data_IF_671712096647
#
_entry.id   IF_671712096647
#
_cell.length_a   1.000
_cell.length_b   1.000
_cell.length_c   1.000
_cell.angle_alpha   90.00
_cell.angle_beta   90.00
_cell.angle_gamma   90.00
#
_symmetry.space_group_name_H-M   'P 1'
#
loop_
_entity.id
_entity.type
_entity.pdbx_description
1 polymer ?
#
# COMPACT_ATOMS: atom_id res chain seq x y z
N UNK A 1 -2.63 -19.15 -10.51
CA UNK A 1 -2.59 -17.78 -10.30
C UNK A 1 -4.03 -16.86 -10.13
N UNK A 2 -3.71 -15.15 -10.45
CA UNK A 2 -4.59 -14.71 -10.04
C UNK A 2 -5.22 -14.19 -8.13
N UNK A 3 -4.04 -13.22 -7.83
CA UNK A 3 -4.46 -13.05 -6.19
C UNK A 3 -3.84 -11.42 -6.34
N UNK A 4 -2.31 -11.70 -6.69
CA UNK A 4 -1.88 -10.54 -6.67
C UNK A 4 -2.05 -9.67 -7.10
N UNK A 5 -2.05 -9.52 -8.10
CA UNK A 5 -2.27 -9.01 -8.70
C UNK A 5 -3.61 -8.22 -9.31
N UNK A 6 -4.68 -9.22 -8.80
CA UNK A 6 -5.95 -8.75 -8.37
C UNK A 6 -6.33 -7.60 -7.29
N UNK A 7 -5.03 -8.31 -5.78
CA UNK A 7 -5.07 -7.04 -4.67
C UNK A 7 -4.79 -5.96 -4.91
N UNK A 8 -3.51 -5.71 -5.89
CA UNK A 8 -2.63 -4.56 -6.59
C UNK A 8 -4.06 -3.71 -7.06
N UNK A 9 -4.23 -4.14 -8.04
CA UNK A 9 -5.52 -3.85 -9.41
C UNK A 9 -6.72 -3.44 -7.85
N UNK A 10 -7.38 -4.13 -7.22
CA UNK A 10 -7.92 -3.88 -6.10
C UNK A 10 -7.46 -2.44 -4.86
N UNK A 11 -6.38 -2.24 -5.01
CA UNK A 11 -6.12 -1.25 -4.51
C UNK A 11 -5.99 -0.06 -5.15
N UNK A 12 -5.40 -0.29 -6.33
CA UNK A 12 -5.29 0.76 -7.07
C UNK A 12 -6.62 1.22 -8.22
N UNK A 13 -7.74 -0.03 -8.36
CA UNK A 13 -9.04 0.72 -8.72
C UNK A 13 -9.38 0.97 -7.48
N UNK A 14 -9.68 0.66 -6.21
CA UNK A 14 -10.34 1.48 -5.31
C UNK A 14 -9.46 2.70 -5.09
N UNK A 15 -8.52 3.30 -5.63
CA UNK A 15 -7.52 4.91 -5.63
C UNK A 15 -8.77 5.29 -6.70
N UNK A 16 -9.11 4.95 -7.80
CA UNK A 16 -10.31 5.51 -8.62
C UNK A 16 -11.21 6.12 -7.88
N UNK A 17 -11.75 5.22 -7.04
CA UNK A 17 -13.19 5.32 -6.09
C UNK A 17 -13.45 6.61 -4.91
N UNK A 18 -11.73 7.17 -4.54
CA UNK A 18 -11.75 7.61 -4.07
C UNK A 18 -11.78 9.34 -4.16
N UNK A 19 -12.86 10.58 -3.18
CA UNK A 19 -13.06 11.56 -3.18
C UNK A 19 -13.00 11.90 -2.23
N UNK A 20 -12.36 13.60 -2.17
CA UNK A 20 -12.24 13.65 -2.62
C UNK A 20 -10.31 13.72 -3.29
N UNK A 21 -10.26 13.83 -4.44
CA UNK A 21 -8.74 13.52 -5.19
C UNK A 21 -8.17 14.49 -5.59
N UNK A 22 -6.98 14.83 -4.93
CA UNK A 22 -6.00 15.98 -5.39
C UNK A 22 -4.59 15.12 -5.81
N UNK A 23 -4.23 15.47 -7.13
CA UNK A 23 -3.26 15.36 -8.15
C UNK A 23 -2.04 16.04 -7.68
N UNK A 24 -1.15 16.15 -7.53
CA UNK A 24 0.15 16.75 -6.72
C UNK A 24 1.22 16.41 -7.74
N UNK A 25 1.82 17.65 -8.25
CA UNK A 25 3.21 17.27 -9.61
C UNK A 25 4.22 17.63 -8.56
N UNK A 26 5.06 16.85 -8.01
CA UNK A 26 6.01 17.52 -6.82
C UNK A 26 7.33 17.42 -7.65
N UNK A 27 8.78 18.21 -7.51
CA UNK A 27 9.50 18.51 -8.76
C UNK A 27 10.51 17.27 -8.05
N UNK A 28 10.18 17.14 -6.80
CA UNK A 28 10.75 15.96 -5.64
C UNK A 28 10.63 14.39 -6.25
N UNK A 29 9.35 14.24 -6.94
CA UNK A 29 9.12 13.03 -7.28
C UNK A 29 9.16 12.31 -8.47
N UNK A 30 9.55 11.68 -9.35
CA UNK A 30 9.45 11.06 -10.44
C UNK A 30 7.61 10.90 -10.71
N UNK A 31 7.02 10.52 -10.02
CA UNK A 31 5.75 10.15 -10.18
C UNK A 31 4.65 11.20 -9.86
N UNK A 32 3.47 11.13 -10.37
CA UNK A 32 2.16 12.30 -9.64
C UNK A 32 1.90 11.12 -8.09
N UNK A 33 1.92 12.66 -7.18
CA UNK A 33 1.51 11.96 -5.91
C UNK A 33 -0.49 11.99 -6.36
N UNK A 34 -0.89 11.27 -5.91
CA UNK A 34 -2.26 11.26 -6.03
C UNK A 34 -2.74 11.26 -4.74
N UNK A 35 -3.74 12.22 -3.69
CA UNK A 35 -3.98 11.60 -2.79
C UNK A 35 -5.31 11.47 -2.84
N UNK A 36 -6.20 10.41 -1.62
CA UNK A 36 -7.25 10.52 -1.61
C UNK A 36 -7.77 10.25 -0.53
N UNK A 37 -9.16 10.48 0.09
CA UNK A 37 -10.03 10.02 1.33
C UNK A 37 -10.69 9.32 1.05
N UNK A 38 -10.87 7.73 1.94
CA UNK A 38 -11.46 6.73 2.27
C UNK A 38 -12.70 7.06 3.41
N UNK A 39 -13.59 7.72 3.12
CA UNK A 39 -14.71 8.12 4.32
C UNK A 39 -13.77 9.24 4.97
N UNK A 40 -13.30 8.61 6.11
CA UNK A 40 -12.31 9.73 7.12
C UNK A 40 -10.53 9.26 6.88
N UNK A 41 -10.48 8.39 6.18
CA UNK A 41 -8.73 8.30 6.35
C UNK A 41 -8.12 8.64 5.40
N UNK A 42 -6.88 9.22 5.06
CA UNK A 42 -5.91 9.76 3.82
C UNK A 42 -5.51 8.33 3.58
N UNK A 43 -5.32 8.68 1.89
CA UNK A 43 -4.63 7.49 1.14
C UNK A 43 -3.63 8.25 0.27
N UNK A 44 -2.70 7.74 0.26
CA UNK A 44 -1.57 8.48 -0.67
C UNK A 44 -1.17 6.87 -1.54
N UNK A 45 -0.93 7.92 -3.18
CA UNK A 45 -0.73 6.68 -3.94
C UNK A 45 0.73 7.75 -4.79
N UNK A 46 1.58 7.11 -4.80
CA UNK A 46 3.00 7.53 -5.92
C UNK A 46 2.93 6.79 -7.25
N UNK A 47 2.08 7.55 -7.78
CA UNK A 47 2.17 6.57 -9.72
C UNK A 47 1.34 5.40 -9.09
N UNK A 48 1.99 4.52 -9.37
CA UNK A 48 1.59 2.92 -9.97
C UNK A 48 1.94 1.49 -8.85
N UNK A 49 2.91 2.35 -8.21
CA UNK A 49 4.26 1.38 -7.73
C UNK A 49 4.19 1.59 -6.26
N UNK A 50 3.44 2.86 -5.79
CA UNK A 50 3.24 2.94 -4.18
C UNK A 50 2.57 3.43 -3.74
N UNK A 51 1.89 2.76 -2.85
CA UNK A 51 0.61 3.32 -1.98
C UNK A 51 0.68 3.37 -0.46
N UNK A 52 -0.15 4.21 0.18
CA UNK A 52 -0.13 3.90 1.56
C UNK A 52 -1.77 4.46 2.16
N UNK A 53 -2.04 3.80 2.61
CA UNK A 53 -3.47 4.07 3.24
C UNK A 53 -3.19 3.69 4.84
N UNK A 54 -3.86 4.69 5.24
CA UNK A 54 -4.39 5.32 6.86
C UNK A 54 -5.28 4.71 7.37
N UNK A 55 -5.65 4.67 8.36
CA UNK A 55 -6.82 4.53 9.31
C UNK A 55 -6.99 6.31 9.60
N UNK A 56 -8.86 6.41 10.57
CA UNK A 56 -9.30 7.62 10.80
C UNK A 56 -8.62 7.58 11.43
N UNK A 57 -7.84 7.70 12.01
CA UNK A 57 -7.03 7.82 13.53
C UNK A 57 -5.52 8.16 13.25
N UNK A 58 -5.38 8.51 12.17
CA UNK A 58 -3.87 8.76 10.91
C UNK A 58 -2.76 7.61 10.81
N UNK A 59 -3.26 6.28 11.22
CA UNK A 59 -2.09 5.11 11.71
C UNK A 59 -2.64 4.65 10.11
N UNK A 60 -1.02 4.22 9.73
CA UNK A 60 -0.76 3.14 8.56
C UNK A 60 -1.42 2.24 8.77
N UNK A 61 -2.56 1.96 8.05
CA UNK A 61 -3.10 0.56 7.98
C UNK A 61 -2.90 -0.32 7.27
N UNK A 62 -2.42 0.23 5.64
CA UNK A 62 -1.77 -0.47 4.85
C UNK A 62 -0.94 -0.07 4.00
N UNK A 63 0.55 -0.47 3.03
CA UNK A 63 0.90 0.22 2.26
C UNK A 63 1.52 -0.76 1.51
N UNK A 64 2.14 -0.47 0.46
CA UNK A 64 2.30 -1.16 -1.00
C UNK A 64 3.55 -0.60 -1.56
N UNK A 65 4.98 -0.58 -0.91
CA UNK A 65 6.01 -0.16 -2.04
C UNK A 65 6.87 -0.88 -2.25
N UNK A 66 7.72 -0.69 -3.13
CA UNK A 66 8.74 -1.32 -3.96
C UNK A 66 8.32 -3.41 -4.54
N UNK A 67 6.91 -3.34 -4.33
CA UNK A 67 6.58 -5.01 -4.64
C UNK A 67 6.28 -5.69 -3.09
N UNK A 68 6.60 -5.07 -2.47
CA UNK A 68 6.33 -5.23 -0.58
C UNK A 68 4.92 -5.04 -0.41
N UNK A 69 4.11 -5.56 0.13
CA UNK A 69 2.73 -5.23 0.99
C UNK A 69 3.15 -5.03 2.45
N UNK A 70 2.71 -3.69 3.22
CA UNK A 70 2.92 -3.86 4.73
C UNK A 70 1.33 -3.97 4.64
N UNK A 71 1.15 -4.28 6.40
CA UNK A 71 0.04 -4.18 6.45
C UNK A 71 -0.04 -3.80 8.44
N UNK A 72 -0.91 -3.05 8.91
CA UNK A 72 -0.43 -2.33 10.57
C UNK A 72 -1.28 -3.55 11.14
N UNK A 73 -0.49 -4.18 12.28
CA UNK A 73 -1.28 -5.08 13.39
C UNK A 73 -1.21 -4.15 14.96
N UNK A 74 -2.04 -5.04 15.63
CA UNK A 74 -2.22 -4.44 16.73
C UNK A 74 -1.04 -3.46 17.52
N UNK A 75 0.66 -4.22 17.20
CA UNK A 75 1.68 -3.04 17.93
C UNK A 75 2.97 -3.05 16.96
N UNK A 76 2.90 -3.48 15.64
CA UNK A 76 3.54 -2.91 14.51
C UNK A 76 3.13 -3.05 13.51
N UNK A 77 4.21 -2.96 12.31
CA UNK A 77 4.07 -3.55 10.55
C UNK A 77 4.69 -4.69 10.49
N UNK A 78 3.96 -5.25 9.75
CA UNK A 78 4.12 -6.95 9.40
C UNK A 78 4.29 -6.21 7.42
N UNK A 79 5.11 -6.67 7.04
CA UNK A 79 5.67 -6.82 5.66
C UNK A 79 5.51 -8.17 5.41
N UNK A 80 4.80 -8.24 4.47
CA UNK A 80 4.29 -9.30 3.31
C UNK A 80 4.88 -9.17 2.31
N UNK A 81 5.71 -10.47 1.76
CA UNK A 81 6.38 -10.72 0.70
C UNK A 81 6.21 -12.20 0.17
N UNK A 82 5.42 -12.59 -0.92
CA UNK A 82 5.20 -13.40 -1.53
C UNK A 82 6.00 -14.05 -2.20
N UNK A 83 6.82 -15.11 -2.06
CA UNK A 83 7.96 -15.31 -2.78
C UNK A 83 7.81 -16.71 -3.63
N UNK A 84 6.98 -16.58 -4.65
CA UNK A 84 6.75 -17.50 -5.60
C UNK A 84 8.40 -18.97 -6.01
N UNK A 85 8.40 -19.78 -5.81
CA UNK A 85 9.40 -20.49 -6.97
C UNK A 85 8.35 -21.45 -7.11
N UNK A 86 9.03 -22.16 -8.31
CA UNK A 86 8.47 -23.37 -9.42
C UNK A 86 7.74 -24.33 -8.46
N UNK A 87 7.88 -24.65 -7.44
CA UNK A 87 6.98 -25.50 -6.26
C UNK A 87 6.12 -25.21 -6.21
N UNK A 88 6.32 -23.93 -5.24
CA UNK A 88 5.52 -23.65 -3.85
C UNK A 88 5.25 -22.19 -3.83
N UNK A 89 4.52 -22.11 -2.95
CA UNK A 89 4.55 -19.99 -2.73
C UNK A 89 4.38 -20.04 -1.56
N UNK A 90 5.46 -19.30 -1.11
CA UNK A 90 6.15 -19.26 0.43
C UNK A 90 5.24 -17.74 0.36
N UNK A 91 4.80 -18.00 1.41
CA UNK A 91 4.29 -16.10 1.95
C UNK A 91 5.25 -15.75 3.61
N UNK A 92 6.00 -15.13 3.10
CA UNK A 92 7.28 -14.70 3.77
C UNK A 92 6.68 -13.10 4.76
N UNK A 93 6.15 -13.64 5.78
CA UNK A 93 5.45 -12.54 6.37
C UNK A 93 6.95 -11.85 7.81
N UNK A 94 7.20 -10.65 7.63
CA UNK A 94 8.38 -10.17 8.68
C UNK A 94 7.82 -9.25 9.11
N UNK A 95 7.53 -9.27 10.35
CA UNK A 95 7.24 -7.84 11.59
C UNK A 95 8.51 -7.72 11.30
N UNK A 96 8.09 -5.94 11.04
CA UNK A 96 8.97 -4.58 11.28
C UNK A 96 8.53 -4.31 12.75
N UNK A 97 9.50 -4.84 13.58
CA UNK A 97 9.34 -4.24 14.74
C UNK A 97 10.32 -2.80 14.74
N UNK A 98 9.55 -2.03 15.83
CA UNK A 98 10.28 -0.44 15.61
C UNK A 98 11.34 0.03 15.79
N UNK A 99 12.57 -1.17 15.92
CA UNK A 99 13.93 -0.66 16.14
C UNK A 99 15.05 -1.03 14.78
N UNK A 100 14.33 -0.49 13.69
CA UNK A 100 15.13 -0.55 12.62
C UNK A 100 15.43 1.05 12.23
#
# INVERSE_FOLDING_TARGET
MAQHESEREDLIREATALLPRAEFLLPSLQEPLTVGFRESAPCFFFGQNQVYHFDGAGRLRRAFVAGFLYRSQHSGLARLERIRTETQTVLLRSDLDSEQ
#
